data_IF_156473029440
#
_entry.id   IF_156473029440
#
_cell.length_a   1.000
_cell.length_b   1.000
_cell.length_c   1.000
_cell.angle_alpha   90.00
_cell.angle_beta   90.00
_cell.angle_gamma   90.00
#
_symmetry.space_group_name_H-M   'P 1'
#
loop_
_entity.id
_entity.type
_entity.pdbx_description
1 polymer ?
#
# COMPACT_ATOMS: atom_id res chain seq x y z
N UNK A 1 10.46 -16.82 7.56
CA UNK A 1 10.35 -16.33 9.09
C UNK A 1 10.17 -14.71 9.45
N UNK A 2 9.09 -13.84 9.09
CA UNK A 2 9.28 -12.51 9.63
C UNK A 2 10.06 -11.81 10.27
N UNK A 3 10.64 -10.96 9.82
CA UNK A 3 11.79 -9.98 10.74
C UNK A 3 10.89 -8.83 10.62
N UNK A 4 11.33 -8.04 12.06
CA UNK A 4 10.56 -7.05 12.46
C UNK A 4 11.43 -6.06 12.27
N UNK A 5 11.08 -4.90 11.32
CA UNK A 5 12.07 -4.11 10.72
C UNK A 5 11.39 -2.23 11.82
N UNK A 6 12.19 -2.62 13.01
CA UNK A 6 12.21 -1.46 13.73
C UNK A 6 12.20 0.06 12.79
N UNK A 7 10.68 0.77 12.84
CA UNK A 7 10.61 2.03 12.14
C UNK A 7 11.26 3.20 13.28
N UNK A 8 12.53 2.87 13.96
CA UNK A 8 12.83 3.64 14.95
C UNK A 8 13.38 5.03 14.31
N UNK A 9 12.37 5.93 13.57
CA UNK A 9 12.85 7.07 14.05
C UNK A 9 11.60 8.04 13.79
N UNK A 10 10.59 8.50 14.70
CA UNK A 10 9.64 9.10 15.03
C UNK A 10 8.45 9.05 16.19
N UNK A 11 8.44 10.44 17.15
CA UNK A 11 8.27 10.04 18.42
C UNK A 11 6.46 10.11 18.65
N UNK A 12 5.95 8.93 17.25
CA UNK A 12 4.57 9.10 16.96
C UNK A 12 3.85 7.64 16.64
N UNK A 13 4.91 6.69 17.25
CA UNK A 13 4.85 5.07 17.11
C UNK A 13 3.30 4.79 17.57
N UNK A 14 2.40 5.21 17.77
CA UNK A 14 1.25 4.67 18.33
C UNK A 14 0.81 3.17 18.19
N UNK A 15 1.78 2.00 18.39
CA UNK A 15 1.42 0.49 18.07
C UNK A 15 1.74 0.31 17.03
N UNK A 16 2.32 0.72 15.63
CA UNK A 16 2.39 0.38 14.47
C UNK A 16 3.25 -0.67 14.20
N UNK A 17 2.93 -1.58 13.56
CA UNK A 17 4.23 -2.62 13.23
C UNK A 17 4.57 -3.02 11.84
N UNK A 18 6.10 -3.18 11.24
CA UNK A 18 6.12 -3.23 10.30
C UNK A 18 6.80 -4.47 10.13
N UNK A 19 6.71 -5.70 9.43
CA UNK A 19 7.24 -7.06 9.27
C UNK A 19 7.64 -6.59 7.57
N UNK A 20 8.57 -7.37 7.61
CA UNK A 20 9.21 -7.55 6.38
C UNK A 20 9.49 -9.10 6.07
N UNK A 21 9.64 -9.54 4.78
CA UNK A 21 10.09 -10.81 4.11
C UNK A 21 10.22 -10.85 2.83
N UNK A 22 11.51 -11.74 2.50
CA UNK A 22 11.78 -11.80 0.38
C UNK A 22 10.75 -12.31 0.29
N UNK A 23 10.21 -12.02 -1.04
CA UNK A 23 9.21 -12.66 -1.68
C UNK A 23 9.66 -13.86 -2.23
N UNK A 24 8.25 -15.13 -2.36
CA UNK A 24 8.44 -16.39 -2.45
C UNK A 24 8.32 -16.42 -3.64
N UNK A 25 7.59 -15.36 -4.48
CA UNK A 25 7.49 -15.54 -5.71
C UNK A 25 8.67 -15.57 -6.86
N UNK A 26 8.42 -15.87 -7.62
CA UNK A 26 10.14 -16.58 -8.96
C UNK A 26 10.44 -15.60 -9.23
N UNK A 27 8.74 -14.86 -9.81
CA UNK A 27 9.02 -13.28 -10.91
C UNK A 27 9.51 -12.33 -10.02
N UNK A 28 10.18 -12.13 -8.61
CA UNK A 28 10.24 -10.77 -8.23
C UNK A 28 11.43 -11.12 -7.01
N UNK A 29 12.01 -10.25 -7.07
CA UNK A 29 13.27 -9.91 -6.05
C UNK A 29 13.04 -9.30 -5.10
N UNK A 30 11.34 -8.53 -5.25
CA UNK A 30 11.11 -7.34 -4.14
C UNK A 30 10.85 -8.38 -2.76
N UNK A 31 10.90 -6.97 -1.52
CA UNK A 31 10.63 -7.76 -0.40
C UNK A 31 9.32 -7.40 0.21
N UNK A 32 8.46 -8.13 0.58
CA UNK A 32 7.08 -8.13 1.21
C UNK A 32 6.93 -7.30 2.84
N UNK A 33 5.93 -6.07 2.70
CA UNK A 33 6.35 -5.99 3.69
C UNK A 33 4.27 -6.05 4.03
N UNK A 34 4.45 -6.31 5.69
CA UNK A 34 3.40 -6.33 6.22
C UNK A 34 3.10 -5.58 7.49
N UNK A 35 2.41 -4.45 7.26
CA UNK A 35 2.26 -3.39 8.67
C UNK A 35 0.49 -4.31 9.51
N UNK A 36 0.80 -3.88 10.70
CA UNK A 36 -0.10 -4.31 11.81
C UNK A 36 -0.58 -3.46 12.48
N UNK A 37 -1.70 -2.98 12.59
CA UNK A 37 -1.71 -1.69 13.74
C UNK A 37 -3.28 -2.23 14.10
N UNK A 38 -3.82 -1.44 15.36
CA UNK A 38 -4.79 -1.33 16.01
C UNK A 38 -5.31 0.35 15.91
N UNK A 39 -6.67 0.71 14.60
CA UNK A 39 -7.45 1.67 14.94
C UNK A 39 -8.61 1.56 15.94
N UNK A 40 -8.99 2.93 16.33
CA UNK A 40 -10.11 3.12 17.32
C UNK A 40 -10.59 3.18 16.41
N UNK A 41 -11.56 2.42 15.69
CA UNK A 41 -12.87 2.51 15.36
C UNK A 41 -12.80 1.19 15.08
N UNK A 42 -14.55 1.14 14.75
CA UNK A 42 -15.21 0.01 14.25
C UNK A 42 -14.73 -0.12 12.38
N UNK A 43 -15.08 -1.64 12.56
CA UNK A 43 -14.93 -2.46 11.30
C UNK A 43 -15.26 -1.65 9.87
N UNK A 44 -16.42 -0.84 10.25
CA UNK A 44 -17.16 -0.49 9.06
C UNK A 44 -16.61 0.74 8.51
N UNK A 45 -16.40 1.47 9.82
CA UNK A 45 -15.64 2.64 9.90
C UNK A 45 -14.37 2.84 9.14
N UNK A 46 -13.16 1.72 9.26
CA UNK A 46 -12.05 1.18 8.77
C UNK A 46 -12.48 0.85 7.08
N UNK A 47 -13.24 0.11 7.11
CA UNK A 47 -13.57 0.13 5.71
C UNK A 47 -13.76 0.98 4.89
N UNK A 48 -14.77 2.08 5.49
CA UNK A 48 -15.59 3.14 4.11
C UNK A 48 -14.33 3.78 3.90
N UNK A 49 -12.88 4.02 5.24
CA UNK A 49 -11.60 4.98 5.29
C UNK A 49 -10.44 4.86 3.87
N UNK A 50 -10.46 3.19 4.06
CA UNK A 50 -9.86 2.31 3.36
C UNK A 50 -10.87 2.27 2.01
N UNK A 51 -11.74 1.94 1.71
CA UNK A 51 -11.98 1.05 0.23
C UNK A 51 -12.02 2.22 -0.70
N UNK A 52 -11.09 1.90 -2.04
CA UNK A 52 -11.53 2.78 -2.92
C UNK A 52 -12.56 3.98 -3.41
N UNK A 53 -13.43 2.62 -3.70
CA UNK A 53 -14.90 3.16 -4.14
C UNK A 53 -15.41 4.33 -3.14
N UNK A 54 -15.05 4.37 -2.47
CA UNK A 54 -15.83 5.25 -1.11
C UNK A 54 -15.39 6.66 -1.56
N UNK A 55 -14.29 7.15 -1.97
CA UNK A 55 -13.58 8.22 -2.01
C UNK A 55 -13.06 9.09 -0.68
N UNK A 56 -13.52 8.24 0.11
CA UNK A 56 -12.80 8.68 1.48
C UNK A 56 -11.21 8.81 1.81
N UNK A 57 -10.86 7.89 1.29
CA UNK A 57 -9.32 7.88 0.90
C UNK A 57 -8.58 8.70 0.09
N UNK A 58 -9.64 9.50 -0.43
CA UNK A 58 -8.37 10.41 -1.28
C UNK A 58 -8.14 11.84 -0.53
N UNK A 59 -9.33 11.84 0.48
CA UNK A 59 -9.31 12.90 1.46
C UNK A 59 -8.11 13.05 2.37
N UNK A 60 -7.66 11.61 2.57
CA UNK A 60 -6.67 11.74 4.02
C UNK A 60 -5.48 11.13 2.81
N UNK A 61 -5.38 10.54 2.44
CA UNK A 61 -3.87 9.62 1.83
C UNK A 61 -3.33 10.68 0.74
N UNK A 62 -2.32 11.24 1.32
CA UNK A 62 -1.70 12.72 0.81
C UNK A 62 -0.75 11.78 -0.46
N UNK A 63 -0.51 10.87 -0.24
CA UNK A 63 0.04 10.05 -1.86
C UNK A 63 -0.50 9.64 -2.39
N UNK A 64 -2.22 9.79 -2.88
CA UNK A 64 -2.66 9.54 -3.83
C UNK A 64 -3.09 10.78 -4.31
N UNK A 65 -3.42 11.12 -5.50
CA UNK A 65 -3.84 12.08 -6.97
C UNK A 65 -5.21 11.54 -7.28
N UNK A 66 -5.84 10.29 -7.78
CA UNK A 66 -6.89 10.00 -7.99
C UNK A 66 -6.85 8.35 -7.88
N UNK A 67 -8.30 8.06 -7.78
CA UNK A 67 -8.43 6.77 -7.86
C UNK A 67 -9.71 6.38 -9.46
N UNK A 68 -9.48 6.29 -10.30
CA UNK A 68 -9.84 5.98 -11.42
C UNK A 68 -11.03 4.24 -11.25
N UNK A 69 -12.19 3.79 -11.20
CA UNK A 69 -12.47 2.85 -11.57
C UNK A 69 -13.13 2.26 -12.96
N UNK A 70 -12.27 1.86 -13.68
CA UNK A 70 -12.58 1.10 -15.24
C UNK A 70 -13.49 0.57 -15.16
N UNK A 71 -13.54 -0.69 -14.10
CA UNK A 71 -14.59 -1.58 -14.65
C UNK A 71 -15.17 -2.30 -13.37
N UNK A 72 -16.10 -2.62 -13.10
CA UNK A 72 -16.69 -3.04 -11.94
C UNK A 72 -17.41 -4.35 -12.23
N UNK A 73 -17.59 -5.18 -11.06
CA UNK A 73 -18.39 -6.58 -11.24
C UNK A 73 -18.78 -7.09 -10.39
N UNK A 74 -19.89 -5.88 -9.37
CA UNK A 74 -20.64 -6.09 -7.86
C UNK A 74 -21.31 -7.01 -7.54
N UNK A 75 -21.49 -7.95 -8.37
CA UNK A 75 -21.86 -9.21 -7.78
C UNK A 75 -20.92 -10.30 -7.77
N UNK A 76 -19.59 -10.16 -7.88
CA UNK A 76 -18.18 -10.81 -7.53
C UNK A 76 -17.63 -9.83 -7.06
N UNK A 77 -17.93 -8.79 -6.18
CA UNK A 77 -17.45 -7.82 -5.30
C UNK A 77 -15.95 -7.51 -5.89
N UNK A 78 -15.47 -7.59 -7.56
CA UNK A 78 -14.50 -7.70 -8.27
C UNK A 78 -14.20 -6.25 -8.40
N UNK A 79 -13.32 -5.35 -9.01
CA UNK A 79 -13.39 -4.67 -9.94
C UNK A 79 -11.53 -4.21 -10.30
N UNK A 80 -11.92 -3.44 -10.77
CA UNK A 80 -10.57 -3.10 -12.01
C UNK A 80 -10.12 -1.61 -11.89
N UNK A 81 -9.55 -0.98 -10.80
CA UNK A 81 -9.36 0.08 -10.77
C UNK A 81 -7.75 0.91 -11.73
N UNK A 82 -7.33 2.39 -11.56
CA UNK A 82 -6.48 2.61 -11.79
C UNK A 82 -6.16 3.94 -10.65
N UNK A 83 -5.13 3.52 -10.20
CA UNK A 83 -4.34 4.20 -9.14
C UNK A 83 -3.40 5.61 -9.57
N UNK A 84 -3.78 6.79 -9.15
CA UNK A 84 -2.50 7.61 -9.46
C UNK A 84 -2.09 7.81 -8.74
N UNK A 85 -0.78 8.31 -8.60
CA UNK A 85 -0.01 8.61 -6.64
C UNK A 85 0.66 9.73 -7.62
N UNK A 86 0.45 11.02 -6.40
CA UNK A 86 1.38 11.98 -6.46
C UNK A 86 2.96 11.66 -6.32
N UNK A 87 3.72 12.52 -7.36
CA UNK A 87 4.97 13.18 -6.98
C UNK A 87 5.44 12.96 -5.53
N UNK A 88 5.79 12.46 -4.72
CA UNK A 88 6.70 12.10 -3.50
C UNK A 88 7.96 12.64 -3.39
N UNK A 89 8.58 13.22 -2.30
CA UNK A 89 9.49 13.88 -2.36
C UNK A 89 9.89 13.38 -0.66
N UNK A 90 10.17 12.29 -0.49
CA UNK A 90 10.43 12.16 1.00
C UNK A 90 12.14 12.28 0.66
N UNK A 91 12.15 12.56 1.63
CA UNK A 91 14.01 13.18 2.19
C UNK A 91 14.30 13.53 1.04
N UNK A 92 13.91 14.46 0.41
CA UNK A 92 14.87 15.05 -0.80
C UNK A 92 14.83 14.15 -1.87
N UNK A 93 14.67 12.91 -1.99
CA UNK A 93 14.68 12.01 -3.22
C UNK A 93 13.66 12.43 -4.43
N UNK A 94 13.27 13.32 -5.15
CA UNK A 94 12.62 13.33 -5.96
C UNK A 94 11.94 11.61 -6.67
N UNK A 95 10.62 11.11 -6.15
CA UNK A 95 10.35 10.16 -6.29
C UNK A 95 9.29 10.54 -7.45
N UNK A 96 9.22 10.35 -9.11
CA UNK A 96 8.29 10.27 -9.75
C UNK A 96 7.06 9.84 -9.81
N UNK A 97 5.89 10.85 -9.84
CA UNK A 97 4.38 10.17 -10.04
C UNK A 97 4.47 8.83 -10.46
N UNK A 98 3.40 8.09 -10.25
CA UNK A 98 3.02 6.91 -10.16
C UNK A 98 1.87 6.16 -11.23
N UNK A 99 1.61 5.52 -11.37
CA UNK A 99 0.08 4.86 -11.59
C UNK A 99 0.38 2.76 -11.43
N UNK A 100 -1.34 2.41 -10.95
CA UNK A 100 -0.87 1.40 -11.39
C UNK A 100 -2.48 0.94 -11.64
N UNK A 101 -2.62 0.10 -12.32
CA UNK A 101 -3.74 -0.19 -12.78
C UNK A 101 -3.91 -2.20 -12.22
N UNK A 102 -4.98 -2.29 -11.26
CA UNK A 102 -4.84 -2.97 -10.52
C UNK A 102 -6.21 -3.71 -10.85
N UNK A 103 -6.37 -5.53 -10.11
CA UNK A 103 -7.59 -6.16 -9.87
C UNK A 103 -7.90 -6.10 -8.54
N UNK A 104 -8.99 -5.85 -7.94
CA UNK A 104 -9.06 -6.00 -6.74
C UNK A 104 -10.55 -6.60 -6.28
N UNK A 105 -10.25 -7.43 -5.03
CA UNK A 105 -11.53 -8.44 -4.95
C UNK A 105 -11.71 -7.76 -3.44
N UNK A 106 -12.98 -7.91 -3.03
CA UNK A 106 -13.28 -7.41 -1.34
C UNK A 106 -14.00 -9.33 -1.29
N UNK A 107 -13.87 -9.53 0.04
CA UNK A 107 -14.16 -10.52 0.36
C UNK A 107 -14.64 -10.51 1.96
N UNK A 108 -16.60 -10.06 2.56
CA UNK A 108 -16.77 -10.13 3.38
C UNK A 108 -17.43 -11.02 4.28
N UNK A 109 -17.06 -10.78 5.51
CA UNK A 109 -17.80 -11.91 6.28
C UNK A 109 -18.07 -11.41 7.85
N UNK A 110 -18.85 -11.49 8.55
CA UNK A 110 -19.25 -10.82 9.79
C UNK A 110 -18.33 -10.92 10.84
N UNK A 111 -17.17 -11.50 10.63
CA UNK A 111 -15.83 -11.50 11.59
C UNK A 111 -14.52 -10.83 10.78
N UNK A 112 -14.91 -10.72 9.59
CA UNK A 112 -13.96 -9.97 8.86
C UNK A 112 -13.98 -9.24 7.30
N UNK A 113 -13.13 -8.22 7.02
CA UNK A 113 -13.24 -7.69 5.65
C UNK A 113 -11.85 -7.82 5.14
N UNK A 114 -11.67 -8.64 4.04
CA UNK A 114 -10.49 -8.81 2.97
C UNK A 114 -10.42 -7.75 2.10
N UNK A 115 -9.72 -7.16 1.12
CA UNK A 115 -9.77 -6.82 0.27
C UNK A 115 -8.30 -7.19 -0.24
N UNK A 116 -7.79 -7.65 -1.79
CA UNK A 116 -6.79 -8.64 -1.97
C UNK A 116 -6.86 -7.50 -3.50
N UNK A 117 -5.69 -7.16 -3.67
CA UNK A 117 -5.18 -6.40 -4.70
C UNK A 117 -4.01 -6.98 -5.80
N UNK A 118 -4.05 -6.66 -7.09
CA UNK A 118 -3.24 -7.66 -7.62
C UNK A 118 -2.65 -6.47 -9.60
N UNK A 119 -1.47 -5.98 -9.73
CA UNK A 119 -1.69 -5.45 -11.03
C UNK A 119 -2.05 -6.53 -12.19
N UNK A 120 -2.48 -5.24 -12.86
CA UNK A 120 -2.96 -6.15 -14.22
C UNK A 120 -2.81 -5.38 -15.92
N UNK A 121 -2.84 -5.56 -16.67
CA UNK A 121 -2.62 -4.62 -17.93
C UNK A 121 -4.42 -4.45 -18.67
N UNK A 122 -4.51 -3.07 -19.56
CA UNK A 122 -5.56 -2.67 -20.01
C UNK A 122 -5.03 -2.10 -20.98
N UNK A 123 -6.40 -2.68 -22.08
CA UNK A 123 -5.44 -1.87 -23.32
C UNK A 123 -5.81 -0.46 -23.82
N UNK A 124 -6.86 0.48 -23.03
CA UNK A 124 -7.04 1.63 -22.78
C UNK A 124 -5.92 2.93 -21.86
N UNK A 125 -5.45 1.76 -21.47
CA UNK A 125 -4.32 2.36 -20.41
C UNK A 125 -2.68 1.77 -20.74
N UNK A 126 -2.63 2.40 -22.11
CA UNK A 126 -0.85 1.84 -22.24
C UNK A 126 -0.07 2.61 -21.14
N UNK A 127 1.11 2.22 -21.59
CA UNK A 127 2.44 2.65 -20.59
C UNK A 127 2.24 4.47 -21.44
N UNK A 128 2.88 5.59 -20.22
CA UNK A 128 2.55 7.14 -21.09
C UNK A 128 3.67 7.40 -20.09
N UNK A 129 4.02 8.63 -20.38
CA UNK A 129 5.94 9.06 -19.94
C UNK A 129 5.75 10.33 -18.60
N UNK A 130 4.03 10.31 -18.35
CA UNK A 130 3.69 11.22 -17.25
C UNK A 130 3.80 10.08 -16.09
N UNK A 131 4.34 8.88 -15.79
CA UNK A 131 3.87 7.88 -15.22
C UNK A 131 4.34 6.99 -14.77
N UNK A 132 5.32 6.09 -13.96
CA UNK A 132 6.20 4.78 -14.04
C UNK A 132 4.98 4.48 -13.64
N UNK A 133 4.34 3.51 -14.48
CA UNK A 133 3.80 2.48 -13.77
C UNK A 133 4.50 1.65 -12.68
N UNK A 134 3.83 1.03 -11.39
CA UNK A 134 4.19 0.20 -10.48
C UNK A 134 3.70 -0.74 -11.23
N UNK A 135 4.12 -2.33 -10.20
CA UNK A 135 3.12 -3.45 -10.16
C UNK A 135 3.62 -4.24 -9.15
N UNK A 136 2.46 -4.05 -8.57
CA UNK A 136 1.57 -4.95 -7.48
C UNK A 136 1.48 -5.86 -7.71
N UNK A 137 2.33 -7.19 -6.78
CA UNK A 137 2.78 -8.79 -6.84
C UNK A 137 1.24 -8.71 -6.33
N UNK A 138 1.48 -8.71 -5.13
CA UNK A 138 0.09 -8.99 -4.03
C UNK A 138 -0.04 -7.45 -2.95
N UNK A 139 -1.07 -7.35 -3.04
CA UNK A 139 -1.06 -6.29 -1.65
C UNK A 139 -2.91 -6.61 -1.14
N UNK A 140 -2.86 -5.33 -0.60
CA UNK A 140 -4.30 -5.11 0.30
C UNK A 140 -4.36 -4.75 1.50
N UNK A 141 -5.75 -5.78 2.45
CA UNK A 141 -5.54 -5.39 3.79
C UNK A 141 -6.72 -6.49 4.27
N UNK A 142 -6.12 -6.35 5.30
CA UNK A 142 -7.85 -7.51 6.50
C UNK A 142 -7.94 -6.81 7.30
N UNK A 143 -9.07 -6.52 7.83
CA UNK A 143 -10.23 -6.08 9.13
C UNK A 143 -10.58 -6.94 9.76
N UNK A 144 -10.54 -7.23 10.99
CA UNK A 144 -11.21 -7.75 12.27
C UNK A 144 -11.08 -7.20 13.29
N UNK A 145 -12.27 -7.79 14.31
CA UNK A 145 -12.58 -6.90 15.66
C UNK A 145 -10.61 -6.93 16.04
N UNK A 146 -10.58 -5.41 16.93
CA UNK A 146 -9.31 -6.03 17.58
C UNK A 146 -9.28 -6.83 18.81
N UNK A 147 -8.26 -7.68 19.66
CA UNK A 147 -8.54 -8.37 20.36
C UNK A 147 -8.45 -7.58 21.97
N UNK A 148 -8.18 -5.73 21.69
CA UNK A 148 -8.36 -4.93 23.10
C UNK A 148 -9.61 -4.74 23.30
N UNK A 149 -10.26 -4.24 21.91
CA UNK A 149 -11.97 -3.83 21.89
C UNK A 149 -12.42 -4.21 21.08
N UNK A 150 -12.89 -5.89 20.79
CA UNK A 150 -13.47 -5.89 19.60
C UNK A 150 -15.04 -5.28 19.07
N UNK A 151 -15.29 -4.64 20.06
CA UNK A 151 -16.34 -3.55 19.96
C UNK A 151 -15.95 -2.49 19.29
N UNK A 152 -15.01 -1.69 19.58
CA UNK A 152 -14.67 -0.10 19.01
C UNK A 152 -13.48 -0.32 18.39
N UNK A 153 -12.85 -1.28 18.49
CA UNK A 153 -11.57 -0.94 17.90
C UNK A 153 -11.27 -2.12 16.87
N UNK A 154 -10.73 -1.57 15.63
CA UNK A 154 -10.42 -2.69 14.68
C UNK A 154 -8.80 -3.24 14.15
N UNK A 155 -8.43 -4.15 14.55
CA UNK A 155 -6.91 -4.88 13.77
C UNK A 155 -6.53 -4.72 12.18
N UNK A 156 -5.83 -4.10 11.67
CA UNK A 156 -5.64 -3.70 10.80
C UNK A 156 -4.12 -4.08 10.08
N UNK A 157 -4.69 -5.35 9.26
CA UNK A 157 -3.40 -6.08 8.60
C UNK A 157 -3.25 -5.82 7.55
N UNK A 158 -2.08 -4.76 6.75
CA UNK A 158 -1.96 -4.38 5.56
C UNK A 158 -0.68 -4.90 4.83
N UNK A 159 -0.96 -5.75 3.30
CA UNK A 159 0.16 -6.26 2.71
C UNK A 159 0.53 -5.78 1.88
N UNK A 160 2.03 -5.25 1.55
CA UNK A 160 2.45 -4.63 0.61
C UNK A 160 3.78 -5.13 0.02
N UNK A 161 3.32 -5.64 -1.57
CA UNK A 161 4.37 -6.60 -2.13
C UNK A 161 4.03 -6.16 -3.75
N UNK A 162 5.45 -5.04 -4.06
CA UNK A 162 5.19 -4.43 -5.25
C UNK A 162 6.28 -3.96 -5.70
N UNK A 163 6.71 -4.24 -6.97
CA UNK A 163 7.80 -3.80 -7.81
C UNK A 163 7.68 -2.09 -8.02
N UNK A 164 8.29 -1.25 -7.89
CA UNK A 164 8.00 0.23 -7.31
C UNK A 164 9.01 0.72 -8.86
N UNK A 165 9.48 0.39 -9.54
CA UNK A 165 10.06 0.62 -11.21
C UNK A 165 11.54 1.36 -10.72
N UNK A 166 12.16 1.46 -9.75
CA UNK A 166 12.73 2.19 -9.70
C UNK A 166 14.09 2.14 -9.91
N UNK A 167 14.33 3.36 -11.05
CA UNK A 167 16.31 3.26 -11.03
C UNK A 167 16.97 2.93 -10.09
N UNK A 168 18.03 2.23 -10.13
CA UNK A 168 18.74 1.76 -8.98
C UNK A 168 19.79 3.50 -8.54
N UNK A 169 19.99 3.85 -9.69
CA UNK A 169 20.84 5.29 -9.62
C UNK A 169 20.35 6.23 -8.51
N UNK A 170 19.21 6.24 -8.43
CA UNK A 170 18.48 7.42 -7.68
C UNK A 170 18.24 7.11 -6.47
N UNK A 171 18.47 5.69 -5.74
CA UNK A 171 18.79 5.79 -3.98
C UNK A 171 20.28 5.21 -3.41
N UNK A 172 21.21 4.91 -4.44
CA UNK A 172 21.80 4.39 -3.77
C UNK A 172 23.41 5.25 -3.81
N UNK A 173 23.07 6.52 -4.72
CA UNK A 173 24.18 7.62 -4.93
C UNK A 173 24.05 8.39 -3.15
N UNK A 174 22.45 8.61 -3.29
CA UNK A 174 22.72 9.64 -1.91
C UNK A 174 22.30 8.97 -0.26
N UNK A 175 22.39 7.19 -0.38
CA UNK A 175 22.39 6.99 0.85
C UNK A 175 23.64 6.45 1.38
N UNK A 176 24.93 6.39 0.12
CA UNK A 176 26.52 6.78 0.21
C UNK A 176 26.80 8.20 0.77
N UNK A 177 26.17 9.14 0.08
CA UNK A 177 26.48 10.78 0.68
C UNK A 177 25.89 11.06 2.24
N UNK A 178 24.95 10.11 3.08
CA UNK A 178 24.54 10.63 4.19
C UNK A 178 25.47 9.45 5.00
N UNK A 179 25.89 8.49 5.22
CA UNK A 179 26.52 7.78 5.88
C UNK A 179 27.80 9.00 5.91
N UNK A 180 28.47 9.37 4.79
CA UNK A 180 29.96 10.15 4.77
C UNK A 180 29.94 11.44 5.39
N UNK A 181 28.36 12.03 6.12
CA UNK A 181 27.93 13.67 6.74
C UNK A 181 27.91 13.04 7.93
N UNK A 182 28.08 11.49 8.69
CA UNK A 182 27.61 11.82 10.39
C UNK A 182 28.97 10.88 10.89
N UNK A 183 29.86 10.67 10.06
CA UNK A 183 31.57 10.68 10.26
C UNK A 183 32.34 11.76 10.86
N UNK A 184 31.74 12.77 10.72
CA UNK A 184 32.73 14.34 10.86
C UNK A 184 32.23 14.83 11.71
#
# INVERSE_FOLDING_TARGET
>A
MLRHVSVENNTHNNGVRVFERSSTLPSTNESMYLLVTDLPCTMEKAEAMLTPLMGHRLQWDTSLKAIETISAWPEKEVYLFRHLFRKLTPWNIPFSARESLDVAKFMRSKDEVVFGVMSTVHGDYPLNSKYVRIQFFLGGYMLCPSEKDPVNHTKLCMLFHADLNVSGNAIFERCATIDDRFQG
#
